data_IF_302302330282
#
_entry.id   IF_302302330282
#
_cell.length_a   1.000
_cell.length_b   1.000
_cell.length_c   1.000
_cell.angle_alpha   90.00
_cell.angle_beta   90.00
_cell.angle_gamma   90.00
#
_symmetry.space_group_name_H-M   'P 1'
#
loop_
_entity.id
_entity.type
_entity.pdbx_description
1 polymer ?
#
# COMPACT_ATOMS: atom_id res chain seq x y z
N UNK A 1 -24.63 -21.62 16.76
CA UNK A 1 -23.37 -21.21 16.68
C UNK A 1 -23.04 -19.80 16.91
N UNK A 2 -22.46 -19.17 17.45
CA UNK A 2 -22.56 -18.12 17.64
C UNK A 2 -21.19 -17.20 17.33
N UNK A 3 -21.67 -16.60 15.56
CA UNK A 3 -20.08 -16.32 15.06
C UNK A 3 -19.91 -14.81 15.94
N UNK A 4 -19.02 -14.45 17.05
CA UNK A 4 -19.22 -13.23 17.43
C UNK A 4 -18.11 -12.77 16.47
N UNK A 5 -18.06 -12.11 15.24
CA UNK A 5 -17.09 -11.10 14.96
C UNK A 5 -16.48 -9.87 16.17
N UNK A 6 -15.24 -10.32 16.44
CA UNK A 6 -14.58 -9.21 17.77
C UNK A 6 -14.72 -8.23 16.75
N UNK A 7 -15.47 -7.01 18.01
CA UNK A 7 -15.09 -5.57 17.70
C UNK A 7 -14.15 -5.46 16.98
N UNK A 8 -13.62 -5.15 15.81
CA UNK A 8 -12.50 -4.65 14.88
C UNK A 8 -12.65 -3.26 15.27
N UNK A 9 -12.28 -2.83 16.12
CA UNK A 9 -11.97 -1.33 16.79
C UNK A 9 -10.77 -1.01 15.78
N UNK A 10 -10.82 -1.27 14.34
CA UNK A 10 -9.54 -0.19 13.81
C UNK A 10 -10.26 0.72 13.35
N UNK A 11 -9.54 1.68 14.02
CA UNK A 11 -9.25 3.23 13.83
C UNK A 11 -9.61 3.59 12.00
N UNK A 12 -10.33 4.51 11.69
CA UNK A 12 -11.01 4.45 10.36
C UNK A 12 -9.34 4.69 9.41
N UNK A 13 -9.10 3.64 8.07
CA UNK A 13 -8.26 3.78 7.65
C UNK A 13 -8.27 5.23 6.87
N UNK A 14 -7.05 5.93 6.65
CA UNK A 14 -7.05 7.02 6.01
C UNK A 14 -5.72 7.59 5.19
N UNK A 15 -5.73 8.70 4.59
CA UNK A 15 -4.49 9.00 3.76
C UNK A 15 -2.90 9.28 4.58
N UNK A 16 -3.68 9.20 6.02
CA UNK A 16 -2.31 9.34 6.96
C UNK A 16 -1.77 8.06 7.19
N UNK A 17 -2.64 6.84 7.31
CA UNK A 17 -2.37 5.94 7.89
C UNK A 17 -1.11 5.11 7.61
N UNK A 18 0.05 4.91 8.09
CA UNK A 18 1.06 4.30 7.78
C UNK A 18 1.27 2.55 7.53
N UNK A 19 2.01 2.53 6.37
CA UNK A 19 1.90 1.35 5.99
C UNK A 19 3.49 0.27 6.20
N UNK A 20 4.25 1.33 6.79
CA UNK A 20 5.81 0.49 7.45
C UNK A 20 6.17 1.43 8.45
N UNK A 21 6.65 0.61 9.28
CA UNK A 21 7.26 1.17 10.47
C UNK A 21 6.57 0.77 11.62
N UNK A 22 6.89 0.99 13.02
CA UNK A 22 6.66 0.58 14.31
C UNK A 22 5.24 0.92 14.59
N UNK A 23 4.45 2.05 13.87
CA UNK A 23 2.69 2.44 13.49
C UNK A 23 2.33 1.63 12.51
N UNK A 24 2.72 1.05 12.00
CA UNK A 24 2.28 0.15 10.72
C UNK A 24 1.02 -1.03 10.77
N UNK A 25 -0.01 -0.43 9.43
CA UNK A 25 -1.30 -1.36 9.80
C UNK A 25 -0.60 -2.89 9.38
N UNK A 26 0.49 -2.79 8.45
CA UNK A 26 0.60 -3.76 7.69
C UNK A 26 2.33 -4.69 8.45
N UNK A 27 2.64 -5.59 8.12
CA UNK A 27 3.56 -5.72 8.29
C UNK A 27 4.21 -6.59 6.62
N UNK A 28 5.85 -6.90 6.79
CA UNK A 28 5.96 -7.14 5.63
C UNK A 28 5.67 -7.78 4.71
N UNK A 29 5.15 -9.04 4.93
CA UNK A 29 4.07 -9.17 3.65
C UNK A 29 2.94 -8.95 3.16
N UNK A 30 2.08 -8.42 4.41
CA UNK A 30 0.91 -7.27 4.27
C UNK A 30 1.23 -6.05 2.82
N UNK A 31 2.64 -5.87 3.37
CA UNK A 31 3.22 -4.89 2.63
C UNK A 31 3.39 -5.52 0.81
N UNK A 32 4.25 -6.43 0.59
CA UNK A 32 4.51 -7.33 -0.54
C UNK A 32 3.02 -7.22 -1.21
N UNK A 33 1.92 -8.33 -0.34
CA UNK A 33 0.76 -8.16 -1.10
C UNK A 33 -0.29 -7.03 -1.63
N UNK A 34 -0.04 -5.95 -0.66
CA UNK A 34 -0.63 -4.86 -1.30
C UNK A 34 0.03 -4.09 -2.41
N UNK A 35 0.97 -4.42 -2.39
CA UNK A 35 1.70 -3.88 -3.92
C UNK A 35 1.29 -5.08 -5.29
N UNK A 36 1.13 -6.07 -4.94
CA UNK A 36 1.27 -7.10 -6.08
C UNK A 36 -0.32 -6.31 -6.47
N UNK A 37 -1.26 -6.07 -5.77
CA UNK A 37 -2.55 -6.27 -5.48
C UNK A 37 -2.94 -4.77 -6.35
N UNK A 38 -1.98 -4.15 -5.85
CA UNK A 38 -2.37 -2.17 -6.72
C UNK A 38 -1.65 -2.55 -8.17
N UNK A 39 -0.87 -3.22 -8.21
CA UNK A 39 0.03 -3.53 -9.69
C UNK A 39 -1.35 -4.10 -10.24
N UNK A 40 -1.17 -5.42 -9.98
CA UNK A 40 -2.79 -6.26 -10.74
C UNK A 40 -4.15 -5.27 -11.22
N UNK A 41 -4.43 -4.40 -10.07
CA UNK A 41 -5.16 -3.73 -10.02
C UNK A 41 -5.32 -2.72 -11.70
N UNK A 42 -4.57 -1.66 -11.21
CA UNK A 42 -3.69 -0.86 -12.15
C UNK A 42 -3.77 -1.17 -13.55
N UNK A 43 -2.97 -2.84 -13.94
CA UNK A 43 -3.36 -3.73 -15.42
C UNK A 43 -4.67 -4.17 -15.48
N UNK A 44 -5.59 -4.68 -15.08
CA UNK A 44 -6.77 -4.94 -15.17
C UNK A 44 -7.64 -3.69 -15.45
N UNK A 45 -7.96 -2.81 -14.24
CA UNK A 45 -8.53 -1.47 -14.63
C UNK A 45 -8.17 -0.74 -15.71
N UNK A 46 -6.76 -0.31 -15.38
CA UNK A 46 -6.71 0.90 -16.81
C UNK A 46 -5.24 0.69 -17.70
N UNK A 47 -4.81 -1.07 -17.88
CA UNK A 47 -3.92 -1.38 -18.51
C UNK A 47 -2.95 -0.65 -18.61
N UNK A 48 -2.19 -0.45 -17.56
CA UNK A 48 -1.13 -0.15 -16.60
C UNK A 48 -0.23 -0.52 -16.07
N UNK A 49 0.86 -1.10 -16.77
CA UNK A 49 1.71 -2.21 -16.43
C UNK A 49 2.88 -1.18 -15.26
N UNK A 50 2.88 -1.20 -13.72
CA UNK A 50 4.22 -0.55 -12.96
C UNK A 50 4.79 -1.62 -12.41
N UNK A 51 6.03 -1.19 -11.96
CA UNK A 51 6.71 -1.99 -11.05
C UNK A 51 7.09 -0.93 -9.98
N UNK A 52 6.32 -1.03 -8.61
CA UNK A 52 6.55 -0.13 -7.35
C UNK A 52 7.70 -0.88 -6.23
N UNK A 53 7.57 -2.25 -6.70
CA UNK A 53 8.65 -2.98 -5.34
C UNK A 53 9.94 -2.66 -6.11
N UNK A 54 10.76 -1.42 -6.99
CA UNK A 54 12.21 -1.10 -7.56
C UNK A 54 12.48 -1.20 -5.62
N UNK A 55 14.00 -1.92 -5.92
CA UNK A 55 14.89 -1.59 -4.67
C UNK A 55 15.47 -0.54 -3.80
N UNK A 56 14.75 0.62 -5.18
CA UNK A 56 15.25 2.10 -4.69
C UNK A 56 14.17 2.52 -3.86
N UNK A 57 12.91 2.50 -4.23
CA UNK A 57 11.78 2.39 -3.59
C UNK A 57 11.55 2.30 -2.20
N UNK A 58 12.39 1.40 -1.69
CA UNK A 58 12.21 0.68 -0.43
C UNK A 58 13.25 0.86 0.61
N UNK A 59 14.40 1.33 -0.18
CA UNK A 59 15.55 1.42 0.77
C UNK A 59 15.80 3.33 0.60
N UNK A 60 14.72 4.34 -0.09
CA UNK A 60 15.03 5.54 -0.20
C UNK A 60 14.59 6.22 1.52
N UNK A 61 14.90 7.05 1.53
CA UNK A 61 14.83 8.22 2.76
C UNK A 61 13.43 8.76 3.08
N UNK A 62 12.76 9.01 1.80
CA UNK A 62 11.76 9.21 1.67
C UNK A 62 10.52 7.70 0.90
N UNK A 63 10.26 6.83 1.59
CA UNK A 63 9.87 5.47 0.88
C UNK A 63 8.34 6.17 0.54
N UNK A 64 8.07 5.86 -0.94
CA UNK A 64 6.05 6.21 -1.11
C UNK A 64 5.46 5.11 0.00
N UNK A 65 6.19 3.99 0.34
CA UNK A 65 5.41 2.95 1.16
C UNK A 65 5.48 3.35 2.98
N UNK A 66 5.61 4.88 2.88
CA UNK A 66 5.63 5.33 4.28
C UNK A 66 3.64 5.71 4.78
N UNK A 67 2.97 5.96 4.15
CA UNK A 67 1.68 6.20 4.40
C UNK A 67 0.63 5.86 2.93
N UNK A 68 -0.62 5.96 2.67
CA UNK A 68 -1.62 5.69 1.91
C UNK A 68 -1.46 6.61 1.27
N UNK A 69 -1.24 8.22 1.15
CA UNK A 69 -1.32 9.46 0.75
C UNK A 69 -0.04 9.32 -0.38
N UNK A 70 1.15 9.09 0.28
CA UNK A 70 2.37 8.65 -0.41
C UNK A 70 2.55 7.52 -1.10
N UNK A 71 1.97 6.87 -1.06
CA UNK A 71 2.14 5.53 -2.20
C UNK A 71 1.38 5.95 -3.29
N UNK A 72 -0.32 6.44 -2.94
CA UNK A 72 -0.80 6.71 -4.06
C UNK A 72 -0.40 8.28 -5.07
N UNK A 73 0.48 9.06 -4.63
CA UNK A 73 1.01 10.15 -5.45
C UNK A 73 2.07 9.19 -6.12
N UNK A 74 2.97 8.52 -5.18
CA UNK A 74 3.95 7.82 -6.15
C UNK A 74 3.14 6.75 -6.95
N UNK A 75 2.18 6.24 -7.24
CA UNK A 75 1.64 5.34 -8.10
C UNK A 75 1.00 6.40 -9.42
N UNK A 76 0.47 7.32 -8.97
CA UNK A 76 -0.16 8.30 -9.76
C UNK A 76 1.90 9.28 -10.86
N UNK A 77 2.27 8.98 -9.75
CA UNK A 77 3.96 9.41 -10.83
C UNK A 77 4.34 8.39 -11.77
N UNK A 78 4.42 7.51 -11.45
CA UNK A 78 4.95 6.43 -12.18
C UNK A 78 3.70 5.48 -13.25
N UNK A 79 2.82 5.90 -13.03
CA UNK A 79 1.60 5.69 -14.08
C UNK A 79 2.12 6.99 -15.34
N UNK A 80 2.27 8.08 -14.67
CA UNK A 80 2.14 9.40 -15.92
C UNK A 80 3.26 8.93 -16.72
N UNK A 81 4.47 8.16 -16.53
CA UNK A 81 5.40 8.05 -17.38
C UNK A 81 5.78 6.50 -18.25
#
# INVERSE_FOLDING_TARGET
MLVTAAPTDSAPLNEETRLIGREAVLDSMGLVNLIIEVEQRLEDEHDVTVVLADERAMSQKNSPFRSVQTLADYICQVAAE
#
